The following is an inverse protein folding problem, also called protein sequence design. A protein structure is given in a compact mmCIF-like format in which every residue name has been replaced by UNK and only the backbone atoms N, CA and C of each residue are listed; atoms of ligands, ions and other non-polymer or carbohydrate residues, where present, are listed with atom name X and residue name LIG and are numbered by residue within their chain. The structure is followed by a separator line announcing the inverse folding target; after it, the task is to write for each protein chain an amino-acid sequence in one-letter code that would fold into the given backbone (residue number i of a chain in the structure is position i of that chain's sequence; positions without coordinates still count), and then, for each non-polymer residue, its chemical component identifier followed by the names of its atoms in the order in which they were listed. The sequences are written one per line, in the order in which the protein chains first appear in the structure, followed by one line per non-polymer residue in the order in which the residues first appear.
data_IF_756848764223
#
_entry.id   IF_756848764223
#
_cell.length_a   1.000
_cell.length_b   1.000
_cell.length_c   1.000
_cell.angle_alpha   90.00
_cell.angle_beta   90.00
_cell.angle_gamma   90.00
#
_symmetry.space_group_name_H-M   'P 1'
#
loop_
_entity.id
_entity.type
_entity.pdbx_description
1 polymer ?
#
# COMPACT_ATOMS: atom_id res chain seq x y z
N UNK A 1 1.78 4.81 5.55
CA UNK A 1 1.85 3.37 6.52
C UNK A 1 0.37 2.97 6.48
N UNK A 2 -0.84 3.98 7.98
CA UNK A 2 -1.61 3.93 8.01
C UNK A 2 -2.31 2.92 6.73
N UNK A 3 -3.26 3.98 6.04
CA UNK A 3 -3.54 3.34 5.31
C UNK A 3 -3.34 1.62 4.58
N UNK A 4 -1.76 1.66 3.78
CA UNK A 4 -1.46 0.51 3.43
C UNK A 4 -0.93 -0.57 3.98
N UNK A 5 -0.80 -0.35 5.70
CA UNK A 5 -0.40 -0.98 6.44
C UNK A 5 -1.91 -1.80 7.52
N UNK A 6 -2.06 -0.42 7.79
CA UNK A 6 -3.36 -0.51 9.14
C UNK A 6 -4.04 -1.06 8.94
N UNK A 7 -5.14 -0.26 7.60
CA UNK A 7 -6.25 -0.85 7.50
C UNK A 7 -6.51 -1.67 7.19
N UNK A 8 -5.62 -2.29 5.92
CA UNK A 8 -5.55 -4.15 6.37
C UNK A 8 -6.01 -4.98 7.38
N UNK A 9 -5.01 -4.82 8.06
CA UNK A 9 -4.73 -5.29 9.35
C UNK A 9 -6.01 -4.78 10.56
N UNK A 10 -6.96 -3.90 10.04
CA UNK A 10 -8.34 -3.56 11.22
C UNK A 10 -8.94 -4.29 10.22
N UNK A 11 -9.02 -4.22 8.63
CA UNK A 11 -10.17 -5.03 8.26
C UNK A 11 -10.33 -6.85 8.56
N UNK A 12 -9.02 -7.13 8.85
CA UNK A 12 -8.88 -8.38 9.23
C UNK A 12 -9.32 -8.96 11.08
N UNK A 13 -9.03 -7.92 11.66
CA UNK A 13 -9.46 -7.89 13.43
C UNK A 13 -10.98 -7.67 12.99
N UNK A 14 -11.60 -6.86 12.23
CA UNK A 14 -13.22 -6.60 11.91
C UNK A 14 -13.90 -8.24 12.35
N UNK A 15 -13.50 -9.05 11.48
CA UNK A 15 -14.21 -10.16 11.95
C UNK A 15 -13.27 -11.17 12.87
N UNK A 16 -12.90 -11.00 13.61
CA UNK A 16 -12.86 -11.43 15.23
C UNK A 16 -13.30 -10.58 16.06
N UNK A 17 -13.18 -9.19 16.16
CA UNK A 17 -13.91 -8.70 17.14
C UNK A 17 -14.12 -6.86 16.42
N UNK A 18 -15.32 -6.69 15.84
CA UNK A 18 -15.69 -5.85 15.26
C UNK A 18 -16.03 -3.94 15.72
N UNK A 19 -16.11 -4.31 17.16
CA UNK A 19 -15.62 -3.41 18.48
C UNK A 19 -14.72 -2.62 18.30
N UNK A 20 -13.55 -3.71 18.85
CA UNK A 20 -12.66 -3.49 19.18
C UNK A 20 -11.50 -2.81 17.52
N UNK A 21 -11.83 -3.39 16.70
CA UNK A 21 -11.21 -3.18 15.23
C UNK A 21 -11.31 -1.97 15.29
N UNK A 22 -12.73 -1.00 15.49
CA UNK A 22 -13.57 -0.28 15.08
C UNK A 22 -12.39 1.02 16.13
N UNK A 23 -12.67 0.40 17.12
CA UNK A 23 -11.93 1.16 18.64
C UNK A 23 -10.27 1.61 17.93
N UNK A 24 -9.91 0.72 17.57
CA UNK A 24 -8.25 1.35 17.59
C UNK A 24 -8.59 1.77 15.82
N UNK A 25 -9.20 1.29 15.05
CA UNK A 25 -9.23 2.53 13.73
C UNK A 25 -9.26 3.97 13.95
N UNK A 26 -10.10 4.06 14.87
CA UNK A 26 -10.88 5.94 14.92
C UNK A 26 -9.29 6.28 15.60
N UNK A 27 -8.67 5.42 16.74
CA UNK A 27 -7.33 6.24 17.48
C UNK A 27 -6.37 6.62 16.78
N UNK A 28 -5.87 5.23 15.98
CA UNK A 28 -4.60 5.91 14.80
C UNK A 28 -5.08 6.22 13.79
N UNK A 29 -6.45 6.84 13.20
CA UNK A 29 -7.04 7.50 12.51
C UNK A 29 -6.44 9.19 13.54
N UNK A 30 -7.28 9.22 14.10
CA UNK A 30 -6.48 10.47 14.75
C UNK A 30 -5.51 11.17 15.56
N UNK A 31 -5.08 9.97 15.55
CA UNK A 31 -3.43 10.21 16.28
C UNK A 31 -2.55 10.90 14.95
N UNK A 32 -2.47 9.69 13.88
CA UNK A 32 -1.81 10.06 12.75
C UNK A 32 -2.35 11.53 12.05
N UNK A 33 -3.37 12.17 12.34
CA UNK A 33 -4.09 13.67 12.19
C UNK A 33 -3.52 14.68 12.72
N UNK A 34 -3.49 13.97 14.22
CA UNK A 34 -2.83 15.16 14.92
C UNK A 34 -1.48 15.30 15.12
N UNK A 35 -0.45 14.03 14.49
CA UNK A 35 1.18 13.89 14.56
C UNK A 35 0.83 13.08 13.09
N UNK A 36 1.38 13.37 11.87
CA UNK A 36 1.96 12.39 10.49
C UNK A 36 3.30 12.28 10.86
N UNK A 37 2.81 11.06 10.44
CA UNK A 37 3.72 10.08 10.44
C UNK A 37 4.12 9.14 11.74
N UNK A 38 3.17 9.46 12.65
CA UNK A 38 3.29 8.66 13.93
C UNK A 38 2.88 7.16 14.07
N UNK A 39 2.16 7.05 12.81
CA UNK A 39 1.59 5.14 12.40
C UNK A 39 2.98 4.63 11.96
N UNK A 40 3.87 5.42 11.25
CA UNK A 40 4.92 4.91 10.92
C UNK A 40 6.28 4.48 11.79
N UNK A 41 6.23 5.52 12.81
CA UNK A 41 7.05 5.45 14.12
C UNK A 41 6.90 3.88 14.82
N UNK A 42 5.24 4.13 15.04
CA UNK A 42 4.47 2.61 16.33
C UNK A 42 5.04 1.50 15.22
N UNK A 43 4.72 1.63 13.48
CA UNK A 43 4.99 0.01 12.88
C UNK A 43 6.43 -0.19 13.10
N UNK A 44 7.57 0.78 13.13
CA UNK A 44 8.73 0.09 13.11
C UNK A 44 9.45 -0.16 14.56
N UNK A 45 8.98 0.93 15.22
CA UNK A 45 9.12 0.34 17.04
C UNK A 45 8.54 -1.33 16.70
N UNK A 46 7.50 -1.48 16.36
CA UNK A 46 7.19 -2.82 16.47
C UNK A 46 8.11 -4.08 15.77
N UNK A 47 8.07 -3.63 14.81
CA UNK A 47 8.87 -4.50 13.93
C UNK A 47 10.39 -4.44 14.54
N UNK A 48 11.16 -3.66 15.12
CA UNK A 48 12.26 -4.06 15.98
C UNK A 48 11.96 -4.50 16.96
N UNK A 49 10.86 -4.15 17.95
CA UNK A 49 11.05 -5.12 18.80
C UNK A 49 10.49 -6.68 18.87
N UNK A 50 10.38 -6.98 17.43
CA UNK A 50 10.06 -8.56 16.89
C UNK A 50 11.06 -9.08 16.70
N UNK A 51 12.47 -8.09 16.39
CA UNK A 51 13.38 -8.68 15.83
C UNK A 51 12.89 -8.87 14.02
N UNK A 52 12.38 -8.02 13.52
CA UNK A 52 11.87 -8.08 12.33
C UNK A 52 12.80 -7.41 11.34
N UNK A 53 13.85 -8.13 10.41
CA UNK A 53 15.09 -7.28 9.90
C UNK A 53 14.34 -6.85 8.34
N UNK A 54 13.90 -6.06 7.95
CA UNK A 54 13.53 -5.59 7.04
C UNK A 54 13.34 -3.86 6.61
N UNK A 55 14.07 -3.93 4.86
CA UNK A 55 13.48 -2.38 4.51
C UNK A 55 12.50 -2.31 4.36
N UNK A 56 11.29 -1.52 5.44
CA UNK A 56 10.59 -0.97 5.70
C UNK A 56 9.62 -0.66 4.67
N UNK A 57 10.97 0.73 3.86
CA UNK A 57 10.35 1.20 2.47
C UNK A 57 10.13 0.72 1.27
N UNK A 58 11.06 -0.61 0.96
CA UNK A 58 10.61 -1.51 0.02
C UNK A 58 9.82 -2.66 0.12
N UNK A 59 9.61 -3.07 1.58
CA UNK A 59 8.26 -3.89 1.74
C UNK A 59 6.97 -2.92 1.35
N UNK A 60 7.03 -1.55 1.66
CA UNK A 60 6.14 -0.91 1.69
C UNK A 60 5.49 -1.11 -0.01
N UNK A 61 6.96 -0.97 -0.78
CA UNK A 61 6.71 -0.84 -2.00
C UNK A 61 6.48 -2.19 -3.10
N UNK A 62 6.52 -3.43 -2.47
CA UNK A 62 6.11 -4.82 -2.71
C UNK A 62 4.86 -5.04 -1.81
N UNK A 63 4.07 -4.28 -1.50
CA UNK A 63 2.70 -4.46 -1.03
C UNK A 63 1.60 -3.40 -1.61
N UNK A 64 2.64 -2.43 -2.52
CA UNK A 64 1.91 -1.71 -3.35
C UNK A 64 1.01 -1.96 -4.45
N UNK A 65 1.02 -3.81 -4.46
CA UNK A 65 0.20 -4.02 -5.41
C UNK A 65 -1.21 -4.56 -5.13
N UNK A 66 -0.99 -4.50 -3.40
CA UNK A 66 -2.24 -4.99 -3.24
C UNK A 66 -3.02 -4.06 -2.87
N UNK A 67 -4.74 -4.79 -3.56
CA UNK A 67 -5.93 -3.44 -3.69
C UNK A 67 -6.39 -3.36 -2.51
N UNK A 68 -6.08 -2.35 -2.07
CA UNK A 68 -6.66 -1.76 -0.97
C UNK A 68 -7.51 -1.19 -1.31
N UNK A 69 -9.21 -1.92 -1.07
CA UNK A 69 -10.68 -1.38 -1.05
C UNK A 69 -10.60 -0.08 -1.34
N UNK A 70 -9.80 0.83 0.15
CA UNK A 70 -10.01 2.47 -0.04
C UNK A 70 -9.96 3.18 -0.95
N UNK A 71 -8.98 2.93 -2.29
CA UNK A 71 -8.48 3.56 -3.31
C UNK A 71 -9.05 2.74 -4.53
N UNK A 72 -10.12 1.55 -4.19
CA UNK A 72 -10.88 1.41 -5.53
C UNK A 72 -12.28 2.66 -5.52
N UNK A 73 -12.72 2.97 -6.39
CA UNK A 73 -13.72 3.95 -7.13
C UNK A 73 -15.08 2.86 -7.07
N UNK A 74 -15.41 2.58 -6.28
CA UNK A 74 -16.93 1.80 -6.29
C UNK A 74 -17.94 2.08 -7.00
N UNK A 75 -18.07 2.80 -8.36
CA UNK A 75 -18.39 3.32 -9.49
C UNK A 75 -18.78 2.72 -10.56
N UNK A 76 -19.84 1.88 -11.31
CA UNK A 76 -19.54 1.21 -12.20
C UNK A 76 -19.71 1.91 -13.59
N UNK A 77 -19.35 2.79 -13.48
CA UNK A 77 -19.49 3.32 -14.83
C UNK A 77 -18.15 3.05 -15.94
N UNK A 78 -17.76 2.75 -16.98
CA UNK A 78 -16.80 2.63 -17.74
C UNK A 78 -15.58 3.08 -17.42
N UNK A 79 -15.68 4.84 -16.83
CA UNK A 79 -14.71 5.47 -17.07
C UNK A 79 -13.65 5.33 -15.84
N UNK A 80 -14.77 5.21 -14.82
CA UNK A 80 -14.02 4.94 -13.62
C UNK A 80 -13.43 3.61 -13.25
N UNK A 81 -13.81 2.51 -14.14
CA UNK A 81 -13.35 1.15 -14.29
C UNK A 81 -12.25 1.47 -15.16
N UNK A 82 -12.45 1.67 -16.26
CA UNK A 82 -10.44 2.00 -16.32
C UNK A 82 -9.62 2.92 -15.66
N UNK A 83 -10.28 3.60 -15.03
CA UNK A 83 -8.94 4.54 -14.21
C UNK A 83 -8.75 3.26 -13.04
N UNK A 84 -9.39 2.45 -12.80
CA UNK A 84 -9.18 1.74 -11.69
C UNK A 84 -8.03 0.67 -12.06
N UNK A 85 -8.80 0.14 -13.15
CA UNK A 85 -7.76 -0.94 -14.09
C UNK A 85 -5.85 -0.32 -14.58
N UNK A 86 -6.07 0.83 -14.86
CA UNK A 86 -4.83 1.82 -14.93
C UNK A 86 -3.93 1.97 -14.13
N UNK A 87 -4.55 2.15 -12.97
CA UNK A 87 -4.00 2.56 -11.54
C UNK A 87 -3.23 1.15 -11.23
N UNK A 88 -4.18 0.09 -11.12
CA UNK A 88 -3.74 -1.16 -10.74
C UNK A 88 -2.71 -1.84 -11.08
N UNK A 89 -3.04 -1.46 -12.93
CA UNK A 89 -1.72 -1.97 -13.34
C UNK A 89 -0.06 -1.34 -13.33
N UNK A 90 -0.42 0.34 -12.93
CA UNK A 90 0.82 1.12 -12.86
C UNK A 90 1.37 0.54 -11.19
N UNK A 91 0.67 0.51 -10.07
CA UNK A 91 0.79 -0.24 -8.77
C UNK A 91 1.97 -1.40 -8.93
N UNK A 92 1.25 -2.31 -10.17
CA UNK A 92 1.87 -3.83 -10.03
C UNK A 92 3.22 -3.66 -10.64
N UNK A 93 3.37 -2.54 -11.47
CA UNK A 93 4.50 -2.45 -11.94
C UNK A 93 5.46 -1.73 -10.74
N UNK A 94 5.17 -1.05 -10.40
CA UNK A 94 6.12 -0.25 -9.32
C UNK A 94 6.77 -1.60 -7.81
N UNK A 95 5.32 -1.90 -7.79
CA UNK A 95 5.70 -2.85 -6.69
C UNK A 95 6.56 -4.09 -7.35
N UNK A 96 7.39 -4.30 -8.02
CA UNK A 96 8.25 -5.20 -8.68
C UNK A 96 10.07 -4.40 -8.71
N UNK A 97 9.72 -3.14 -8.75
CA UNK A 97 10.81 -2.39 -8.27
C UNK A 97 12.08 -2.69 -7.64
N UNK A 98 11.96 -3.00 -6.23
CA UNK A 98 12.73 -3.72 -5.09
C UNK A 98 13.25 -5.31 -5.88
N UNK A 99 12.65 -5.70 -6.62
CA UNK A 99 12.94 -7.24 -6.88
C UNK A 99 14.11 -7.25 -8.33
N UNK A 100 13.46 -5.83 -9.39
CA UNK A 100 14.02 -5.96 -10.71
C UNK A 100 15.18 -4.65 -10.66
N UNK A 101 15.59 -3.92 -9.64
CA UNK A 101 16.32 -2.90 -9.75
C UNK A 101 17.88 -3.21 -9.62
N UNK A 102 18.21 -4.72 -9.12
CA UNK A 102 19.70 -5.13 -8.71
C UNK A 102 20.02 -5.78 -10.65
N UNK A 103 18.74 -6.07 -11.40
CA UNK A 103 18.99 -6.76 -12.50
C UNK A 103 18.91 -5.22 -13.66
N UNK A 104 20.11 -5.00 -14.39
CA UNK A 104 20.07 -3.74 -15.02
C UNK A 104 18.81 -4.45 -16.23
N UNK A 105 18.57 -5.10 -17.05
CA UNK A 105 18.59 -5.49 -18.23
C UNK A 105 16.72 -5.20 -17.59
N UNK A 106 16.21 -6.27 -16.59
CA UNK A 106 15.26 -6.14 -16.16
C UNK A 106 14.64 -4.55 -16.10
N UNK A 107 15.48 -4.14 -14.85
CA UNK A 107 15.25 -2.37 -14.87
C UNK A 107 14.78 -2.07 -15.62
N UNK A 108 15.31 -1.60 -16.63
CA UNK A 108 15.46 -1.15 -17.97
C UNK A 108 13.75 -1.47 -18.76
N UNK A 109 13.54 -2.81 -18.72
CA UNK A 109 12.24 -3.03 -19.38
C UNK A 109 11.08 -2.49 -18.25
N UNK A 110 11.40 -2.48 -16.72
CA UNK A 110 10.42 -2.10 -15.65
C UNK A 110 10.18 -0.81 -16.24
N UNK A 111 11.21 0.07 -16.92
CA UNK A 111 11.21 2.07 -17.20
C UNK A 111 10.31 1.82 -17.94
N UNK A 112 10.52 1.42 -18.96
CA UNK A 112 9.82 0.93 -20.00
C UNK A 112 8.68 1.07 -19.96
N UNK A 113 7.95 -0.40 -19.50
CA UNK A 113 6.72 -0.80 -19.23
C UNK A 113 6.08 0.84 -18.62
N UNK A 114 6.52 0.71 -17.02
CA UNK A 114 6.61 1.85 -16.64
C UNK A 114 5.73 3.56 -17.46
N UNK A 115 6.98 4.23 -18.11
CA UNK A 115 6.67 4.82 -19.24
C UNK A 115 5.60 4.62 -19.97
N UNK A 116 4.97 3.92 -20.86
CA UNK A 116 3.74 2.98 -21.47
C UNK A 116 2.45 3.41 -20.29
N UNK A 117 2.62 2.62 -19.50
CA UNK A 117 1.17 2.69 -18.36
C UNK A 117 1.52 3.91 -17.57
N UNK A 118 2.49 4.92 -17.55
CA UNK A 118 1.94 6.33 -17.15
C UNK A 118 0.99 7.33 -17.63
N UNK A 119 1.66 7.01 -19.62
CA UNK A 119 1.10 7.85 -20.42
C UNK A 119 -0.09 7.49 -20.78
N UNK A 120 -1.11 6.23 -20.58
CA UNK A 120 -2.70 5.85 -20.33
C UNK A 120 -3.31 6.00 -19.65
N UNK A 121 -2.41 6.04 -17.97
CA UNK A 121 -3.45 6.43 -17.01
C UNK A 121 -3.69 8.29 -17.48
#
# INVERSE_FOLDING_TARGET
PLYAVMYPVFNELERVNLSAAQTLRAAFIKAEKENPGLTQDIIMKILEKKSVEVNFTESLLRMAADDVEEYMIERPEPEFQDLNEKARALKQILSKIPDEINDRVRFLQTIKHLNTKRKNL
#
